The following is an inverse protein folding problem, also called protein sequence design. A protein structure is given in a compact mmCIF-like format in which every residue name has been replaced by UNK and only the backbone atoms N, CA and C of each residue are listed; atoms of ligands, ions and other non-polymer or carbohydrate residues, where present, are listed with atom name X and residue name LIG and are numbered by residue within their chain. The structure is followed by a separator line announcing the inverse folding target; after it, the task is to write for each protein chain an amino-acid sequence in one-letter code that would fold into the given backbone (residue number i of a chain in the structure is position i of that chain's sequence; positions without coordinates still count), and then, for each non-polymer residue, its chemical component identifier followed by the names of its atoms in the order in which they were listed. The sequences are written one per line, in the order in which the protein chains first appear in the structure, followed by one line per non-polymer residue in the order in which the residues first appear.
data_IF_734810649466
#
_entry.id   IF_734810649466
#
_cell.length_a   1.000
_cell.length_b   1.000
_cell.length_c   1.000
_cell.angle_alpha   90.00
_cell.angle_beta   90.00
_cell.angle_gamma   90.00
#
_symmetry.space_group_name_H-M   'P 1'
#
loop_
_entity.id
_entity.type
_entity.pdbx_description
1 polymer ?
#
# COMPACT_ATOMS: atom_id res chain seq x y z
N UNK A 1 11.10 1.69 -7.60
CA UNK A 1 10.14 1.72 -6.52
C UNK A 1 8.70 1.52 -7.07
N UNK A 2 8.38 2.94 -7.85
CA UNK A 2 7.38 3.19 -8.24
C UNK A 2 6.66 2.42 -9.39
N UNK A 3 7.27 1.54 -9.98
CA UNK A 3 6.36 0.78 -10.86
C UNK A 3 6.19 -0.52 -10.29
N UNK A 4 7.12 -0.99 -8.62
CA UNK A 4 6.57 -2.38 -8.23
C UNK A 4 5.13 -1.66 -7.42
N UNK A 5 4.97 -0.41 -6.77
CA UNK A 5 4.21 0.15 -6.30
C UNK A 5 2.77 -0.29 -6.95
N UNK A 6 3.09 0.21 -8.79
CA UNK A 6 2.29 0.28 -9.29
C UNK A 6 1.42 -1.25 -9.43
N UNK A 7 2.74 -1.97 -9.53
CA UNK A 7 2.43 -3.46 -10.02
C UNK A 7 1.52 -4.53 -8.77
N UNK A 8 2.09 -3.97 -7.39
CA UNK A 8 1.12 -4.22 -6.65
C UNK A 8 -0.30 -3.85 -6.06
N UNK A 9 -0.43 -2.43 -6.63
CA UNK A 9 -1.93 -2.07 -6.82
C UNK A 9 -2.70 -2.44 -8.04
N UNK A 10 -1.75 -2.69 -9.14
CA UNK A 10 -2.51 -3.71 -10.17
C UNK A 10 -3.01 -4.89 -9.89
N UNK A 11 -1.95 -5.78 -9.13
CA UNK A 11 -2.33 -7.07 -8.83
C UNK A 11 -3.60 -7.11 -7.83
N UNK A 12 -3.72 -5.86 -6.84
CA UNK A 12 -4.60 -6.12 -6.08
C UNK A 12 -5.85 -6.08 -6.71
N UNK A 13 -5.89 -4.83 -7.64
CA UNK A 13 -7.47 -4.96 -8.68
C UNK A 13 -7.50 -6.43 -9.10
N UNK A 14 -6.89 -6.93 -9.58
CA UNK A 14 -6.87 -8.57 -10.31
C UNK A 14 -7.65 -8.98 -9.62
N UNK A 15 -6.77 -9.13 -8.14
CA UNK A 15 -7.53 -9.76 -7.41
C UNK A 15 -8.97 -9.61 -6.60
N UNK A 16 -9.48 -8.40 -6.87
CA UNK A 16 -10.38 -8.16 -6.09
C UNK A 16 -11.68 -8.28 -7.35
N UNK A 17 -11.47 -8.84 -8.73
CA UNK A 17 -12.55 -9.21 -9.43
C UNK A 17 -12.60 -10.78 -9.45
N UNK A 18 -11.96 -11.54 -8.69
CA UNK A 18 -12.20 -13.09 -8.56
C UNK A 18 -12.73 -13.43 -6.83
N UNK A 19 -12.19 -12.44 -6.29
CA UNK A 19 -12.38 -12.59 -4.67
C UNK A 19 -13.75 -11.05 -4.04
N UNK A 20 -14.15 -11.88 -3.08
CA UNK A 20 -15.06 -10.93 -2.12
C UNK A 20 -13.84 -10.29 -1.52
N UNK A 21 -14.60 -8.75 -1.34
CA UNK A 21 -13.91 -8.57 -0.60
C UNK A 21 -13.47 -8.71 0.77
N UNK A 22 -14.01 -9.08 1.27
CA UNK A 22 -13.71 -9.89 2.93
C UNK A 22 -12.61 -10.54 2.91
N UNK A 23 -12.16 -11.48 1.94
CA UNK A 23 -11.61 -12.02 1.53
C UNK A 23 -9.60 -11.60 1.15
N UNK A 24 -10.14 -10.23 1.09
CA UNK A 24 -8.73 -9.60 0.89
C UNK A 24 -8.23 -9.24 2.01
N UNK A 25 -6.67 -8.87 2.00
CA UNK A 25 -5.86 -8.19 3.43
C UNK A 25 -6.75 -7.12 3.35
N UNK A 26 -6.00 -6.79 4.49
CA UNK A 26 -6.21 -5.10 5.18
C UNK A 26 -6.54 -3.95 3.97
N UNK A 27 -6.92 -3.45 4.08
CA UNK A 27 -7.10 -2.25 2.62
C UNK A 27 -6.20 -1.19 3.26
N UNK A 28 -5.69 -1.41 4.65
CA UNK A 28 -4.77 -0.54 4.89
C UNK A 28 -3.68 -0.51 4.00
N UNK A 29 -2.96 -1.49 3.47
CA UNK A 29 -2.00 -1.29 2.61
C UNK A 29 -1.86 -0.75 1.29
N UNK A 30 -3.46 -1.20 1.10
CA UNK A 30 -3.53 -0.44 -0.27
C UNK A 30 -3.56 1.31 -0.45
N UNK A 31 -4.15 1.93 1.07
CA UNK A 31 -3.54 3.00 1.15
C UNK A 31 -2.11 3.75 1.24
N UNK A 32 -1.13 2.77 1.83
CA UNK A 32 -0.13 2.97 2.17
C UNK A 32 0.54 2.84 0.57
N UNK A 33 0.46 2.02 -0.57
CA UNK A 33 0.53 2.29 -1.28
C UNK A 33 -0.19 3.15 -2.53
N UNK A 34 -1.45 3.37 -2.10
CA UNK A 34 -1.65 5.01 -3.11
C UNK A 34 -0.72 5.95 -2.60
N UNK A 35 -0.67 6.31 -1.21
CA UNK A 35 0.35 7.29 -0.36
C UNK A 35 1.59 6.93 -1.05
N UNK A 36 2.26 5.88 -1.30
CA UNK A 36 3.64 5.53 -1.80
C UNK A 36 3.84 6.30 -3.54
N UNK A 37 2.54 5.69 -3.82
CA UNK A 37 3.11 6.39 -5.80
C UNK A 37 2.46 7.48 -6.05
N UNK A 38 1.70 8.28 -4.73
CA UNK A 38 1.46 9.89 -5.02
C UNK A 38 2.69 10.45 -4.52
N UNK A 39 3.29 10.30 -3.47
CA UNK A 39 4.67 10.50 -3.35
C UNK A 39 5.48 10.79 -4.08
N UNK A 40 5.89 9.92 -4.95
CA UNK A 40 6.63 9.43 -6.07
C UNK A 40 6.12 10.30 -7.20
N UNK A 41 4.67 10.61 -7.34
CA UNK A 41 4.62 11.13 -8.53
C UNK A 41 4.24 13.02 -8.60
N UNK A 42 4.50 13.33 -6.96
CA UNK A 42 4.58 14.45 -6.48
C UNK A 42 3.21 15.09 -6.42
N UNK A 43 2.17 14.02 -5.93
CA UNK A 43 0.86 14.43 -5.90
C UNK A 43 0.23 14.16 -4.51
N UNK A 44 -0.77 14.98 -3.83
CA UNK A 44 -1.23 15.30 -2.75
C UNK A 44 -2.64 14.39 -2.46
N UNK A 45 -2.77 13.74 -1.48
CA UNK A 45 -3.90 13.06 -1.44
C UNK A 45 -4.02 13.36 0.51
N UNK A 46 -5.68 13.51 0.11
CA UNK A 46 -5.88 14.06 1.83
C UNK A 46 -6.85 13.11 1.90
N UNK A 47 -7.66 13.32 3.25
CA UNK A 47 -8.19 12.17 3.75
C UNK A 47 -9.46 11.58 3.50
N UNK A 48 -9.94 12.59 1.89
CA UNK A 48 -11.55 12.48 1.60
C UNK A 48 -10.79 11.64 0.18
N UNK A 49 -9.77 12.13 -0.32
CA UNK A 49 -9.05 10.72 -1.12
C UNK A 49 -8.45 9.75 -1.01
N UNK A 50 -8.43 9.43 0.40
CA UNK A 50 -8.18 7.85 1.26
C UNK A 50 -9.63 7.27 1.09
N UNK A 51 -10.57 7.69 1.85
CA UNK A 51 -11.88 7.02 2.18
C UNK A 51 -12.48 6.88 0.84
N UNK A 52 -12.44 7.75 -0.55
CA UNK A 52 -13.02 7.27 -1.77
C UNK A 52 -12.08 6.37 -2.47
N UNK A 53 -10.67 6.04 -2.40
CA UNK A 53 -10.16 5.21 -2.80
C UNK A 53 -10.06 4.04 -2.40
N UNK A 54 -10.35 3.83 -0.86
CA UNK A 54 -10.72 2.47 -0.19
C UNK A 54 -12.22 1.63 -1.14
N UNK A 55 -12.79 2.06 -1.00
CA UNK A 55 -14.32 1.59 -1.33
C UNK A 55 -15.04 1.33 0.05
N UNK A 56 -14.59 1.78 1.18
CA UNK A 56 -14.95 1.67 2.73
C UNK A 56 -16.22 2.55 3.07
N UNK A 57 -16.92 2.51 3.83
CA UNK A 57 -17.59 3.89 4.70
C UNK A 57 -16.37 4.30 5.49
N UNK A 58 -16.84 5.57 5.24
CA UNK A 58 -15.70 6.74 5.79
C UNK A 58 -15.64 6.62 7.34
N UNK A 59 -16.35 5.35 8.26
CA UNK A 59 -16.33 5.36 9.62
C UNK A 59 -15.28 4.03 9.48
N UNK A 60 -14.99 3.32 8.57
CA UNK A 60 -13.83 2.24 8.67
C UNK A 60 -12.60 2.10 8.03
N UNK A 61 -12.83 3.48 7.11
CA UNK A 61 -11.50 4.35 6.47
C UNK A 61 -10.71 5.28 7.67
N UNK A 62 -11.56 5.89 8.01
CA UNK A 62 -11.01 6.85 9.14
C UNK A 62 -10.55 5.54 10.07
N UNK A 63 -11.04 4.59 10.58
CA UNK A 63 -10.53 3.29 11.77
C UNK A 63 -8.88 3.22 11.19
N UNK A 64 -8.78 2.64 9.55
CA UNK A 64 -7.40 2.39 9.15
C UNK A 64 -6.39 3.82 9.45
N UNK A 65 -7.06 4.60 9.31
CA UNK A 65 -6.17 5.70 8.62
C UNK A 65 -5.50 6.07 10.26
N UNK A 66 -6.57 6.24 11.44
CA UNK A 66 -6.14 6.30 12.55
C UNK A 66 -4.96 5.57 12.84
N UNK A 67 -5.25 3.84 12.84
CA UNK A 67 -4.50 3.07 13.16
C UNK A 67 -3.14 3.25 12.42
N UNK A 68 -2.86 3.69 10.88
CA UNK A 68 -1.75 3.65 10.09
C UNK A 68 -1.19 5.20 11.37
N UNK A 69 -1.28 6.31 11.26
CA UNK A 69 -1.09 6.91 12.01
C UNK A 69 -0.30 6.63 13.59
N UNK A 70 -1.21 5.67 14.18
CA UNK A 70 -0.45 5.56 15.95
C UNK A 70 0.55 4.64 15.53
N UNK A 71 0.58 4.13 14.50
CA UNK A 71 1.70 3.09 14.00
C UNK A 71 2.99 3.93 13.81
N UNK A 72 3.14 5.70 13.73
CA UNK A 72 3.72 6.64 13.28
C UNK A 72 4.06 6.54 11.50
N UNK A 73 3.16 5.50 10.50
CA UNK A 73 3.73 4.68 8.73
C UNK A 73 2.69 6.39 8.44
N UNK A 74 2.43 7.01 8.90
CA UNK A 74 1.64 8.27 8.19
C UNK A 74 1.25 9.35 8.83
N UNK A 75 1.60 10.30 8.24
CA UNK A 75 1.00 12.16 9.30
C UNK A 75 0.02 12.71 8.55
N UNK A 76 -0.63 13.51 9.69
CA UNK A 76 -1.97 14.09 8.61
C UNK A 76 -1.86 15.38 9.09
N UNK A 77 -1.72 16.66 8.35
CA UNK A 77 -1.63 17.81 8.51
C UNK A 77 -2.56 18.89 7.75
N UNK A 78 -2.59 20.20 8.01
CA UNK A 78 -3.66 20.76 6.99
C UNK A 78 -2.92 21.16 5.78
N UNK A 79 -3.67 21.48 4.83
CA UNK A 79 -3.51 21.61 3.28
C UNK A 79 -2.75 22.86 3.80
N UNK A 80 -1.55 23.23 3.23
CA UNK A 80 -1.30 24.85 3.08
C UNK A 80 -1.89 25.95 2.40
N UNK A 81 -2.57 24.69 1.35
CA UNK A 81 -3.51 26.05 0.03
C UNK A 81 -4.71 26.00 0.55
N UNK A 82 -5.39 25.13 1.38
CA UNK A 82 -6.95 25.12 1.99
C UNK A 82 -6.76 24.74 3.13
N UNK A 83 -7.35 24.87 4.22
CA UNK A 83 -7.17 24.90 5.71
C UNK A 83 -8.20 23.65 6.04
N UNK A 84 -9.60 23.91 4.93
CA UNK A 84 -10.14 22.68 5.61
C UNK A 84 -9.88 21.37 5.04
N UNK A 85 -8.87 21.27 4.46
CA UNK A 85 -8.85 19.74 3.91
C UNK A 85 -7.47 19.11 4.79
N UNK A 86 -7.35 17.98 5.11
CA UNK A 86 -6.15 17.20 5.62
C UNK A 86 -5.51 16.92 5.18
N UNK A 87 -4.05 16.57 5.18
CA UNK A 87 -3.44 16.36 3.98
C UNK A 87 -2.68 15.04 4.60
N UNK A 88 -2.65 14.10 3.51
CA UNK A 88 -1.98 12.61 4.38
C UNK A 88 -0.41 12.12 3.90
N UNK A 89 0.44 12.47 4.58
CA UNK A 89 1.64 11.95 3.92
C UNK A 89 1.99 10.97 4.89
N UNK A 90 2.93 9.90 3.74
CA UNK A 90 3.84 9.05 4.42
C UNK A 90 5.04 9.69 5.49
N UNK A 91 5.40 8.59 6.52
CA UNK A 91 6.15 9.35 7.07
C UNK A 91 7.41 9.20 6.87
N UNK A 92 8.70 8.85 7.17
CA UNK A 92 10.06 8.41 6.89
C UNK A 92 9.69 6.63 7.14
N UNK A 93 9.37 6.70 8.62
CA UNK A 93 9.40 5.27 8.78
C UNK A 93 8.13 4.33 7.47
N UNK A 94 7.43 4.96 7.55
CA UNK A 94 6.31 4.58 6.49
C UNK A 94 6.82 4.17 5.27
N UNK A 95 7.62 5.08 4.98
CA UNK A 95 8.42 5.38 3.44
C UNK A 95 9.23 4.33 3.23
N UNK A 96 9.92 4.11 4.77
CA UNK A 96 10.79 3.03 4.42
C UNK A 96 10.73 1.54 4.64
N UNK A 97 9.19 1.01 5.43
CA UNK A 97 8.45 0.17 5.46
C UNK A 97 7.87 0.00 4.01
N UNK A 98 7.68 0.97 3.80
CA UNK A 98 6.70 0.74 1.93
C UNK A 98 8.43 -0.02 1.50
N UNK A 99 9.08 0.79 1.13
CA UNK A 99 10.37 0.23 0.09
C UNK A 99 10.76 -1.03 0.69
N UNK A 100 10.88 -1.16 1.72
CA UNK A 100 11.27 -2.97 2.41
C UNK A 100 10.48 -3.66 1.86
N UNK A 101 9.20 -3.64 2.00
CA UNK A 101 8.03 -4.54 1.88
C UNK A 101 8.21 -4.85 0.19
N UNK A 102 8.37 -4.01 -0.48
CA UNK A 102 8.03 -3.99 -2.48
C UNK A 102 9.83 -4.71 -2.60
N UNK A 103 10.68 -4.25 -1.87
CA UNK A 103 11.73 -5.25 -2.47
C UNK A 103 11.72 -6.57 -1.99
N UNK A 104 10.89 -6.84 -0.75
CA UNK A 104 10.94 -8.16 -0.37
C UNK A 104 10.01 -8.83 -1.68
N UNK A 105 8.71 -8.14 -2.13
CA UNK A 105 8.10 -8.99 -2.79
C UNK A 105 8.10 -9.08 -4.66
N UNK A 106 9.03 -8.45 -5.17
CA UNK A 106 9.58 -8.07 -6.16
C UNK A 106 11.00 -8.27 -6.47
N UNK A 107 12.12 -8.53 -5.18
CA UNK A 107 13.24 -8.69 -5.67
C UNK A 107 13.86 -9.67 -4.43
N UNK A 108 12.77 -10.80 -4.47
CA UNK A 108 13.13 -12.21 -3.42
C UNK A 108 14.13 -13.00 -3.97
N UNK A 109 14.87 -13.69 -3.30
CA UNK A 109 15.81 -14.10 -3.84
C UNK A 109 15.20 -15.52 -5.25
N UNK A 110 15.55 -15.53 -6.48
CA UNK A 110 14.80 -16.63 -7.32
C UNK A 110 13.96 -15.13 -8.28
N UNK A 111 13.87 -14.12 -7.85
CA UNK A 111 13.32 -13.03 -8.66
C UNK A 111 14.06 -12.35 -9.15
N UNK A 112 14.10 -11.64 -10.49
CA UNK A 112 15.05 -10.81 -10.38
C UNK A 112 16.66 -11.82 -10.65
N UNK A 113 16.51 -12.41 -10.33
CA UNK A 113 17.47 -13.00 -10.58
C UNK A 113 17.79 -14.35 -11.15
N UNK A 114 17.07 -14.37 -11.07
CA UNK A 114 17.32 -15.31 -11.14
C UNK A 114 16.88 -16.16 -11.92
N UNK A 115 16.82 -16.14 -11.95
CA UNK A 115 16.65 -17.39 -12.47
C UNK A 115 16.57 -18.21 -12.09
N UNK A 116 16.68 -18.80 -12.40
CA UNK A 116 17.24 -19.52 -12.14
C UNK A 116 16.59 -19.81 -11.92
N UNK A 117 16.16 -20.41 -11.80
CA UNK A 117 15.71 -20.98 -11.82
C UNK A 117 15.01 -21.72 -10.92
N UNK A 118 14.98 -21.92 -10.53
CA UNK A 118 14.60 -23.05 -9.85
C UNK A 118 13.55 -22.21 -9.11
N UNK A 119 13.13 -22.44 -9.05
CA UNK A 119 12.57 -22.43 -8.48
C UNK A 119 11.55 -22.50 -7.89
N UNK A 120 11.47 -22.28 -7.41
CA UNK A 120 10.42 -22.19 -7.24
C UNK A 120 10.26 -22.26 -6.17
N UNK A 121 9.86 -22.96 -5.90
CA UNK A 121 9.88 -22.86 -4.81
C UNK A 121 9.67 -22.38 -3.98
N UNK A 122 9.29 -22.29 -4.01
CA UNK A 122 9.45 -21.56 -3.21
C UNK A 122 7.70 -21.16 -3.51
N UNK A 123 7.02 -21.43 -3.20
CA UNK A 123 6.50 -20.69 -3.29
C UNK A 123 5.28 -21.24 -2.73
N UNK A 124 5.46 -22.21 -2.38
CA UNK A 124 5.30 -22.32 -1.32
C UNK A 124 4.63 -21.60 -0.56
N UNK A 125 4.62 -21.80 -0.67
CA UNK A 125 4.70 -21.48 -0.21
C UNK A 125 3.76 -20.91 0.53
N UNK A 126 3.50 -20.89 0.83
CA UNK A 126 3.47 -20.27 1.34
C UNK A 126 3.04 -19.79 1.77
N UNK A 127 2.53 -20.36 0.87
CA UNK A 127 2.18 -19.70 1.15
C UNK A 127 1.44 -20.18 2.01
N UNK A 128 1.86 -20.78 2.32
CA UNK A 128 1.95 -20.35 2.31
C UNK A 128 1.93 -20.18 3.34
N UNK A 129 1.68 -21.16 3.38
CA UNK A 129 2.54 -20.59 3.98
C UNK A 129 1.62 -19.82 3.95
N UNK A 130 1.80 -20.58 4.59
CA UNK A 130 2.36 -19.90 4.72
C UNK A 130 1.80 -19.45 4.53
#
# INVERSE_FOLDING_TARGET
MLARARQARQLRATMSAFLPQDLLVDTAWDMMIDLFIAAGTGAALHVKDLILLSGESAASAMRRIDRLQAAALIERDPDPSDHRRVRVRLTTTGRTAMIAMLEHLFDAPGSGTRTDGVTPRSFRPALTRR
#
